data_IF_378140625332
#
_entry.id   IF_378140625332
#
_cell.length_a   1.000
_cell.length_b   1.000
_cell.length_c   1.000
_cell.angle_alpha   90.00
_cell.angle_beta   90.00
_cell.angle_gamma   90.00
#
_symmetry.space_group_name_H-M   'P 1'
#
loop_
_entity.id
_entity.type
_entity.pdbx_description
1 polymer ?
#
# COMPACT_ATOMS: atom_id res chain seq x y z
N UNK A 1 -9.53 1.91 -39.84
CA UNK A 1 -9.38 0.97 -39.54
C UNK A 1 -10.24 0.86 -38.06
N UNK A 2 -10.61 -0.50 -37.75
CA UNK A 2 -11.06 -0.29 -36.48
C UNK A 2 -10.81 -1.02 -35.48
N UNK A 3 -10.58 0.22 -34.24
CA UNK A 3 -9.97 -0.28 -33.19
C UNK A 3 -10.53 -1.37 -32.42
N UNK A 4 -9.97 -2.79 -31.97
CA UNK A 4 -10.90 -3.90 -31.09
C UNK A 4 -10.64 -3.34 -30.13
N UNK A 5 -11.51 -3.19 -29.01
CA UNK A 5 -11.85 -3.25 -28.06
C UNK A 5 -11.61 -4.52 -26.90
N UNK A 6 -10.19 -4.67 -26.34
CA UNK A 6 -9.83 -5.81 -26.00
C UNK A 6 -10.41 -5.83 -24.32
N UNK A 7 -11.66 -6.49 -24.32
CA UNK A 7 -12.57 -6.45 -23.04
C UNK A 7 -11.89 -7.73 -21.92
N UNK A 8 -10.55 -7.27 -21.24
CA UNK A 8 -10.32 -8.08 -20.10
C UNK A 8 -10.35 -7.91 -18.67
N UNK A 9 -10.85 -7.45 -18.92
CA UNK A 9 -11.19 -6.90 -16.85
C UNK A 9 -11.80 -8.04 -16.03
N UNK A 10 -10.87 -9.52 -15.99
CA UNK A 10 -11.28 -10.41 -14.72
C UNK A 10 -10.09 -11.22 -13.61
N UNK A 11 -9.72 -10.95 -13.39
CA UNK A 11 -9.23 -10.89 -12.12
C UNK A 11 -8.71 -10.22 -11.05
N UNK A 12 -8.88 -9.19 -10.49
CA UNK A 12 -8.13 -8.13 -9.36
C UNK A 12 -8.91 -7.11 -9.11
N UNK A 13 -10.15 -6.98 -9.00
CA UNK A 13 -11.64 -6.15 -8.76
C UNK A 13 -11.51 -5.49 -7.49
N UNK A 14 -10.23 -4.74 -7.14
CA UNK A 14 -10.70 -4.00 -5.64
C UNK A 14 -11.82 -3.05 -5.67
N UNK A 15 -12.57 -3.24 -7.21
CA UNK A 15 -13.95 -2.88 -7.08
C UNK A 15 -15.20 -4.19 -6.67
N UNK A 16 -14.84 -4.62 -5.63
CA UNK A 16 -15.92 -5.94 -5.78
C UNK A 16 -17.38 -5.93 -5.10
N UNK A 17 -17.71 -4.20 -5.81
CA UNK A 17 -19.16 -3.89 -5.64
C UNK A 17 -19.08 -2.47 -6.53
N UNK A 18 -19.29 -2.79 -8.00
CA UNK A 18 -19.36 -1.37 -8.78
C UNK A 18 -20.77 -0.98 -8.36
N UNK A 19 -21.35 0.59 -7.81
CA UNK A 19 -22.38 0.75 -8.13
C UNK A 19 -23.80 0.56 -9.65
N UNK A 20 -22.89 0.28 -10.56
CA UNK A 20 -23.34 0.36 -11.62
C UNK A 20 -23.50 -1.53 -12.07
N UNK A 21 -23.45 -2.25 -11.16
CA UNK A 21 -23.37 -3.93 -11.27
C UNK A 21 -25.13 -4.03 -10.70
N UNK A 22 -25.43 -5.14 -11.44
CA UNK A 22 -27.01 -5.53 -11.14
C UNK A 22 -26.79 -6.53 -10.08
N UNK A 23 -28.08 -6.66 -8.74
CA UNK A 23 -27.65 -7.29 -7.45
C UNK A 23 -27.43 -8.82 -7.81
N UNK A 24 -27.62 -9.65 -9.33
CA UNK A 24 -27.32 -10.32 -9.31
C UNK A 24 -25.31 -10.66 -9.42
N UNK A 25 -25.11 -9.32 -10.21
CA UNK A 25 -23.89 -9.92 -10.45
C UNK A 25 -22.63 -9.74 -9.43
N UNK A 26 -23.68 -8.91 -8.25
CA UNK A 26 -22.75 -8.36 -6.88
C UNK A 26 -22.94 -10.19 -6.37
N UNK A 27 -24.13 -10.81 -5.94
CA UNK A 27 -24.11 -12.18 -5.45
C UNK A 27 -23.08 -13.46 -5.84
N UNK A 28 -22.61 -13.24 -7.10
CA UNK A 28 -21.60 -14.25 -8.12
C UNK A 28 -20.18 -13.28 -7.31
N UNK A 29 -20.19 -12.74 -7.21
CA UNK A 29 -18.72 -12.03 -6.21
C UNK A 29 -18.76 -12.45 -4.81
N UNK A 30 -19.53 -13.13 -3.83
CA UNK A 30 -19.68 -13.56 -2.73
C UNK A 30 -18.97 -14.77 -2.92
N UNK A 31 -17.82 -14.63 -2.22
CA UNK A 31 -16.84 -15.93 -1.21
C UNK A 31 -17.65 -16.44 -0.04
N UNK A 32 -17.51 -17.96 -0.03
CA UNK A 32 -17.68 -18.27 1.16
C UNK A 32 -17.11 -17.76 2.63
N UNK A 33 -15.77 -17.21 2.45
CA UNK A 33 -15.05 -16.36 3.43
C UNK A 33 -16.07 -15.58 3.66
N UNK A 34 -16.51 -14.38 2.43
CA UNK A 34 -17.30 -13.47 3.51
C UNK A 34 -18.52 -13.85 3.95
N UNK A 35 -18.81 -14.99 3.41
CA UNK A 35 -20.42 -15.57 4.18
C UNK A 35 -20.15 -15.47 5.82
N UNK A 36 -18.91 -16.17 5.88
CA UNK A 36 -18.63 -15.74 7.42
C UNK A 36 -18.23 -14.79 7.95
N UNK A 37 -17.43 -13.78 7.45
CA UNK A 37 -17.25 -12.61 7.87
C UNK A 37 -18.71 -11.50 8.16
N UNK A 38 -19.65 -12.19 7.30
CA UNK A 38 -20.95 -11.55 7.96
C UNK A 38 -21.33 -11.86 9.01
N UNK A 39 -21.37 -13.49 9.30
CA UNK A 39 -21.85 -13.56 10.73
C UNK A 39 -21.32 -13.32 11.87
N UNK A 40 -19.58 -12.72 11.38
CA UNK A 40 -18.76 -12.15 12.62
C UNK A 40 -19.54 -10.60 12.68
N UNK A 41 -19.82 -10.05 11.82
CA UNK A 41 -20.05 -8.92 11.90
C UNK A 41 -21.98 -9.03 12.33
N UNK A 42 -22.34 -9.51 11.97
CA UNK A 42 -23.84 -9.86 12.95
C UNK A 42 -23.88 -9.91 14.33
N UNK A 43 -22.71 -10.90 14.46
CA UNK A 43 -22.96 -11.45 16.16
C UNK A 43 -21.88 -10.54 17.04
N UNK A 44 -20.99 -9.71 16.26
CA UNK A 44 -20.50 -8.58 16.70
C UNK A 44 -20.80 -7.36 17.04
N UNK A 45 -22.11 -7.16 16.38
CA UNK A 45 -22.72 -6.04 16.51
C UNK A 45 -23.24 -5.56 18.13
N UNK A 46 -24.44 -6.22 18.03
CA UNK A 46 -24.77 -6.10 19.71
C UNK A 46 -23.80 -5.68 20.63
N UNK A 47 -22.81 -6.63 20.70
CA UNK A 47 -21.64 -6.37 21.85
C UNK A 47 -20.91 -5.43 21.65
N UNK A 48 -20.75 -5.09 20.14
CA UNK A 48 -19.69 -4.18 20.21
C UNK A 48 -20.52 -2.72 20.75
N UNK A 49 -21.84 -2.42 20.50
CA UNK A 49 -22.94 -1.28 21.31
C UNK A 49 -22.48 -1.05 22.55
N UNK A 50 -22.02 -2.25 23.63
CA UNK A 50 -21.98 -2.02 24.18
C UNK A 50 -20.52 -1.34 25.10
N UNK A 51 -20.03 -2.15 24.21
CA UNK A 51 -18.15 -2.37 24.41
C UNK A 51 -17.99 -0.64 23.69
N UNK A 52 -18.33 -0.56 22.83
CA UNK A 52 -18.30 1.72 22.31
C UNK A 52 -18.83 2.50 23.73
N UNK A 53 -19.37 1.85 24.62
CA UNK A 53 -19.55 3.13 25.90
C UNK A 53 -18.86 2.82 26.64
N UNK A 54 -18.02 1.44 26.86
CA UNK A 54 -16.48 1.60 27.91
C UNK A 54 -15.66 2.07 27.04
N UNK A 55 -14.81 1.82 26.08
CA UNK A 55 -14.06 2.54 25.69
C UNK A 55 -14.19 3.42 24.03
N UNK A 56 -14.66 4.68 24.88
CA UNK A 56 -15.22 5.83 24.14
C UNK A 56 -14.54 6.38 23.06
N UNK A 57 -13.51 6.28 23.28
CA UNK A 57 -12.49 6.74 22.40
C UNK A 57 -11.36 6.06 21.68
N UNK A 58 -11.88 4.67 21.72
CA UNK A 58 -11.17 3.67 21.22
C UNK A 58 -10.41 4.07 19.30
N UNK A 59 -9.01 4.09 18.81
CA UNK A 59 -8.71 4.33 17.31
C UNK A 59 -8.38 2.88 16.96
N UNK A 60 -8.96 2.36 16.00
CA UNK A 60 -8.44 1.00 15.15
C UNK A 60 -7.68 1.60 14.11
N UNK A 61 -6.31 1.04 14.01
CA UNK A 61 -5.52 0.84 12.79
C UNK A 61 -5.08 0.01 12.16
N UNK A 62 -4.79 0.18 11.13
CA UNK A 62 -4.81 -1.12 10.30
C UNK A 62 -3.86 -0.78 9.03
N UNK A 63 -3.56 -1.56 8.02
CA UNK A 63 -2.67 -1.52 6.76
C UNK A 63 -2.68 -2.66 6.22
N UNK A 64 -1.81 -3.52 6.03
CA UNK A 64 -2.45 -5.30 5.66
C UNK A 64 -2.73 -6.13 6.73
N UNK A 65 -3.06 -7.07 6.02
CA UNK A 65 -3.00 -8.20 7.22
C UNK A 65 -1.65 -8.84 7.64
N UNK A 66 -0.63 -8.71 7.16
CA UNK A 66 0.66 -9.09 7.22
C UNK A 66 1.80 -8.28 7.57
N UNK A 67 1.61 -6.86 6.97
CA UNK A 67 2.47 -5.72 7.17
C UNK A 67 1.83 -4.62 7.76
N UNK A 68 2.94 -3.97 8.40
CA UNK A 68 2.91 -2.62 9.19
C UNK A 68 4.00 -1.81 8.86
N UNK A 69 4.14 -1.04 7.67
CA UNK A 69 5.57 -0.19 6.99
C UNK A 69 5.23 0.80 6.83
N UNK A 70 4.09 1.24 6.45
CA UNK A 70 3.03 2.79 6.00
C UNK A 70 2.77 3.52 7.34
N UNK A 71 2.03 4.45 6.77
CA UNK A 71 1.64 5.53 7.68
C UNK A 71 0.79 5.21 9.05
N UNK A 72 0.41 4.36 8.57
CA UNK A 72 -0.65 3.79 9.95
C UNK A 72 -0.19 3.38 11.15
N UNK A 73 0.99 2.64 10.65
CA UNK A 73 2.31 2.52 11.50
C UNK A 73 2.97 3.14 12.36
N UNK A 74 3.69 4.21 11.34
CA UNK A 74 4.09 5.21 11.88
C UNK A 74 2.97 6.17 12.85
N UNK A 75 1.91 6.15 12.56
CA UNK A 75 0.47 6.58 13.61
C UNK A 75 0.80 5.88 15.09
N UNK A 76 0.46 4.78 14.41
CA UNK A 76 0.75 3.91 15.95
C UNK A 76 2.16 4.53 17.07
N UNK A 77 3.05 4.00 16.35
CA UNK A 77 4.20 4.29 16.77
C UNK A 77 4.00 5.54 17.59
N UNK A 78 3.73 6.74 16.85
CA UNK A 78 3.65 8.22 17.86
C UNK A 78 2.47 7.94 18.65
N UNK A 79 1.65 7.40 18.42
CA UNK A 79 0.94 7.41 19.63
C UNK A 79 0.77 6.47 20.83
N UNK A 80 2.25 5.48 20.60
CA UNK A 80 2.11 4.56 21.86
C UNK A 80 3.19 5.30 22.67
N UNK A 81 4.45 6.19 21.94
CA UNK A 81 5.85 6.80 22.34
C UNK A 81 5.34 8.30 23.36
N UNK A 82 4.39 9.15 22.33
CA UNK A 82 3.86 10.12 22.80
C UNK A 82 3.00 11.10 22.79
N UNK A 83 1.83 9.89 23.05
CA UNK A 83 0.60 9.89 23.23
C UNK A 83 -0.21 8.69 23.57
N UNK A 84 0.20 8.43 24.59
CA UNK A 84 -0.16 6.93 25.08
C UNK A 84 -1.46 6.63 26.10
N UNK A 85 -2.20 7.79 26.30
CA UNK A 85 -3.62 8.30 26.47
C UNK A 85 -4.62 7.90 25.98
N UNK A 86 -4.04 8.36 24.60
CA UNK A 86 -5.37 7.54 23.75
C UNK A 86 -4.94 6.02 23.29
N UNK A 87 -6.54 5.65 23.16
CA UNK A 87 -6.67 4.48 23.12
C UNK A 87 -6.78 3.47 21.79
N UNK A 88 -5.60 3.20 21.86
CA UNK A 88 -5.56 2.65 19.98
C UNK A 88 -4.90 1.15 20.39
N UNK A 89 -5.55 0.39 18.86
CA UNK A 89 -5.17 -0.48 18.72
C UNK A 89 -4.95 -0.81 16.86
N UNK A 90 -4.07 -1.91 17.41
CA UNK A 90 -3.85 -2.20 15.70
C UNK A 90 -3.97 -3.26 15.10
N UNK A 91 -4.61 -3.74 14.04
CA UNK A 91 -5.14 -5.04 13.56
C UNK A 91 -4.08 -5.07 12.48
N UNK A 92 -3.60 -6.60 12.75
CA UNK A 92 -2.25 -7.24 12.20
C UNK A 92 -2.22 -9.15 12.63
N UNK A 93 -2.08 -9.95 11.84
CA UNK A 93 -2.22 -11.28 11.53
C UNK A 93 -0.68 -11.56 12.72
N UNK A 94 -0.64 -12.76 13.00
CA UNK A 94 0.01 -13.64 13.99
C UNK A 94 0.75 -13.97 13.27
N UNK A 95 0.69 -14.13 11.88
CA UNK A 95 1.90 -15.26 10.77
C UNK A 95 2.39 -13.66 10.03
N UNK A 96 1.66 -12.42 10.25
CA UNK A 96 2.69 -11.25 9.24
C UNK A 96 4.10 -10.99 10.13
N UNK A 97 4.81 -10.99 9.36
CA UNK A 97 6.75 -10.53 9.50
C UNK A 97 6.20 -9.41 10.29
N UNK A 98 5.69 -8.64 10.00
CA UNK A 98 5.57 -7.48 11.02
C UNK A 98 5.06 -7.39 12.37
N UNK A 99 4.25 -8.70 12.49
CA UNK A 99 3.53 -8.89 14.05
C UNK A 99 4.05 -8.43 14.98
N UNK A 100 5.41 -8.92 15.84
CA UNK A 100 6.16 -8.83 16.95
C UNK A 100 7.16 -7.03 16.43
N UNK A 101 7.01 -6.75 15.61
CA UNK A 101 7.09 -5.02 15.64
C UNK A 101 5.99 -4.17 16.37
N UNK A 102 4.94 -4.67 15.75
CA UNK A 102 3.36 -3.87 16.21
C UNK A 102 3.34 -4.28 17.41
N UNK A 103 3.55 -5.34 17.95
CA UNK A 103 3.07 -6.22 19.22
C UNK A 103 4.16 -5.44 20.30
N UNK A 104 4.72 -5.28 20.07
CA UNK A 104 6.12 -4.50 21.14
C UNK A 104 5.58 -3.41 21.66
N UNK A 105 4.98 -2.39 20.59
CA UNK A 105 4.20 -1.01 20.66
C UNK A 105 3.02 -1.15 21.62
N UNK A 106 2.36 -1.93 21.81
CA UNK A 106 0.90 -1.87 22.30
C UNK A 106 -0.09 -3.50 21.76
N UNK A 107 -1.41 -2.33 22.34
CA UNK A 107 -2.70 -3.69 22.02
C UNK A 107 -2.49 -3.76 20.66
N UNK A 108 -2.64 -5.23 20.05
CA UNK A 108 -2.83 -5.64 18.64
C UNK A 108 -4.21 -6.69 18.88
N UNK A 109 -4.77 -6.59 17.76
CA UNK A 109 -5.97 -7.71 17.37
C UNK A 109 -5.45 -8.38 16.34
N UNK A 110 -5.72 -9.83 16.52
CA UNK A 110 -5.64 -10.77 15.19
C UNK A 110 -6.48 -10.09 13.89
N UNK A 111 -5.94 -10.06 12.79
CA UNK A 111 -7.00 -9.44 11.49
C UNK A 111 -7.74 -10.50 11.19
N UNK A 112 -8.59 -10.24 10.48
CA UNK A 112 -10.30 -10.61 10.25
C UNK A 112 -10.97 -11.85 11.19
N UNK A 113 -10.40 -11.23 12.28
CA UNK A 113 -10.88 -12.28 13.75
C UNK A 113 -12.24 -11.37 13.88
N UNK A 114 -13.14 -12.24 14.76
CA UNK A 114 -14.53 -12.01 15.69
C UNK A 114 -14.21 -10.49 16.59
N UNK A 115 -13.25 -10.49 17.26
CA UNK A 115 -12.16 -9.65 18.33
C UNK A 115 -11.74 -7.73 17.01
N UNK A 116 -11.98 -8.69 15.80
CA UNK A 116 -11.37 -7.41 14.84
C UNK A 116 -12.55 -7.03 14.42
N UNK A 117 -13.49 -7.45 14.05
CA UNK A 117 -14.93 -7.15 13.40
C UNK A 117 -15.58 -6.26 15.30
N UNK A 118 -15.60 -6.61 15.88
CA UNK A 118 -15.83 -5.93 17.30
C UNK A 118 -15.01 -4.36 17.62
N UNK A 119 -13.45 -4.35 17.12
CA UNK A 119 -13.08 -3.08 17.49
C UNK A 119 -13.33 -2.48 16.16
N UNK A 120 -13.52 -3.02 15.18
CA UNK A 120 -13.79 -2.29 14.02
C UNK A 120 -15.26 -1.32 13.94
N UNK A 121 -16.21 -1.86 14.78
CA UNK A 121 -17.63 -1.74 14.81
C UNK A 121 -17.89 -0.52 16.25
N UNK A 122 -17.11 -1.08 17.52
CA UNK A 122 -16.87 0.12 18.61
C UNK A 122 -15.95 1.02 18.29
N UNK A 123 -15.11 1.07 17.35
CA UNK A 123 -14.13 2.23 17.31
C UNK A 123 -14.79 3.37 16.92
N UNK A 124 -14.10 4.26 17.69
CA UNK A 124 -14.84 5.94 17.12
C UNK A 124 -13.95 6.41 15.40
N UNK A 125 -12.72 5.97 15.34
CA UNK A 125 -12.20 5.95 14.42
C UNK A 125 -11.60 4.92 13.92
N UNK A 126 -11.60 3.95 12.62
CA UNK A 126 -10.94 3.38 11.91
C UNK A 126 -9.62 3.99 11.16
N UNK A 127 -8.62 3.68 11.02
CA UNK A 127 -7.23 4.56 10.27
C UNK A 127 -6.45 3.65 9.58
N UNK A 128 -6.50 3.59 8.53
CA UNK A 128 -5.77 3.22 7.61
C UNK A 128 -4.48 3.99 6.24
N UNK A 129 -3.54 3.59 6.28
CA UNK A 129 -3.02 3.63 4.97
C UNK A 129 -3.65 3.61 3.57
N UNK A 130 -4.36 2.00 3.80
CA UNK A 130 -4.70 1.25 2.80
C UNK A 130 -6.21 1.29 2.51
N UNK A 131 -6.55 1.31 1.16
CA UNK A 131 -8.32 1.22 1.35
C UNK A 131 -8.89 -0.15 2.07
N UNK A 132 -7.81 -0.98 1.57
CA UNK A 132 -8.42 -2.24 2.56
C UNK A 132 -8.30 -2.83 3.87
N UNK A 133 -7.26 -1.47 4.41
CA UNK A 133 -7.88 -1.94 5.99
C UNK A 133 -8.24 -2.15 6.55
N UNK A 134 -9.30 -3.56 6.87
CA UNK A 134 -10.80 -3.73 7.47
C UNK A 134 -10.66 -5.01 7.38
N UNK A 135 -11.34 -5.50 8.37
CA UNK A 135 -11.50 -7.19 8.80
C UNK A 135 -12.14 -7.86 7.75
N UNK A 136 -12.77 -7.20 6.38
CA UNK A 136 -12.93 -7.84 5.13
C UNK A 136 -13.46 -6.85 4.75
N UNK A 137 -12.45 -6.80 3.12
CA UNK A 137 -12.37 -5.42 2.39
C UNK A 137 -14.01 -5.71 1.78
N UNK A 138 -14.44 -6.77 1.46
CA UNK A 138 -15.73 -6.67 0.50
C UNK A 138 -16.43 -6.17 1.14
N UNK A 139 -17.20 -7.42 2.37
CA UNK A 139 -18.47 -7.11 3.55
C UNK A 139 -18.14 -5.37 4.20
N UNK A 140 -17.35 -4.81 4.46
CA UNK A 140 -16.99 -3.78 4.63
C UNK A 140 -17.68 -2.55 4.07
N UNK A 141 -17.17 -3.05 2.81
CA UNK A 141 -17.37 -2.28 1.43
C UNK A 141 -18.89 -2.06 0.91
N UNK A 142 -19.35 -3.16 1.07
CA UNK A 142 -20.90 -2.94 0.71
C UNK A 142 -21.53 -2.41 1.61
N UNK A 143 -21.59 -2.70 3.24
CA UNK A 143 -22.09 -2.55 4.58
C UNK A 143 -22.19 -0.66 4.53
N UNK A 144 -21.30 -0.25 4.01
CA UNK A 144 -20.53 1.03 3.74
C UNK A 144 -21.06 1.84 2.52
N UNK A 145 -21.40 1.42 1.85
CA UNK A 145 -21.55 2.10 0.09
C UNK A 145 -22.96 2.13 0.28
N UNK A 146 -23.58 0.72 0.75
CA UNK A 146 -25.22 0.98 1.02
C UNK A 146 -25.52 2.00 2.28
N UNK A 147 -24.90 2.32 2.78
CA UNK A 147 -25.30 2.87 4.17
C UNK A 147 -26.04 2.58 5.27
N UNK A 148 -25.44 1.27 5.52
CA UNK A 148 -26.24 0.25 6.37
C UNK A 148 -25.24 0.52 7.22
N UNK A 149 -24.15 0.63 6.99
CA UNK A 149 -23.07 0.95 8.11
C UNK A 149 -22.27 2.09 8.25
N UNK A 150 -22.43 3.52 8.74
CA UNK A 150 -21.92 4.58 8.54
C UNK A 150 -20.33 4.22 9.73
N UNK A 151 -19.42 4.19 9.10
CA UNK A 151 -18.50 4.39 9.86
C UNK A 151 -17.39 6.01 9.40
N UNK A 152 -16.51 6.55 10.78
CA UNK A 152 -15.80 7.37 10.84
C UNK A 152 -14.42 6.76 9.75
N UNK A 153 -14.05 6.62 8.87
CA UNK A 153 -12.84 6.66 8.70
C UNK A 153 -11.57 6.92 8.18
N UNK A 154 -10.65 7.25 8.55
CA UNK A 154 -9.60 7.99 8.22
C UNK A 154 -8.59 7.44 7.65
N UNK A 155 -8.40 8.04 6.10
CA UNK A 155 -7.43 7.49 4.96
C UNK A 155 -6.21 8.04 5.01
N UNK A 156 -4.91 7.33 5.37
CA UNK A 156 -3.72 8.42 5.85
C UNK A 156 -2.81 8.25 4.66
N UNK A 157 -3.40 7.56 3.24
CA UNK A 157 -2.60 7.32 2.03
C UNK A 157 -1.64 6.61 2.22
N UNK A 158 -0.30 6.14 1.46
CA UNK A 158 0.27 5.38 0.56
C UNK A 158 1.54 5.54 0.49
N UNK A 159 0.94 7.18 -0.53
CA UNK A 159 1.96 7.96 -1.29
C UNK A 159 1.13 9.30 -2.12
N UNK A 160 2.18 9.88 -2.76
CA UNK A 160 1.18 10.84 -3.18
C UNK A 160 0.34 10.70 -4.79
N UNK A 161 -0.74 10.90 -4.82
CA UNK A 161 -1.43 11.27 -5.49
C UNK A 161 -1.19 12.07 -6.92
N UNK A 162 -1.04 11.79 -8.07
CA UNK A 162 -0.96 12.51 -9.28
C UNK A 162 -2.09 11.96 -10.20
N UNK A 163 -2.48 11.27 -10.27
CA UNK A 163 -3.18 11.00 -11.32
C UNK A 163 -4.80 10.71 -10.86
N UNK A 164 -5.71 10.66 -11.56
CA UNK A 164 -7.32 10.19 -11.34
C UNK A 164 -7.64 8.88 -10.84
N UNK A 165 -7.68 8.39 -9.60
CA UNK A 165 -7.71 6.91 -9.03
C UNK A 165 -9.65 6.78 -9.07
N UNK A 166 -10.66 6.60 -10.03
CA UNK A 166 -11.87 6.64 -9.05
C UNK A 166 -12.27 5.83 -8.31
N UNK A 167 -11.30 4.88 -8.05
CA UNK A 167 -11.84 3.83 -6.73
C UNK A 167 -11.65 4.41 -5.92
N UNK A 168 -10.83 5.95 -5.63
CA UNK A 168 -10.63 6.30 -3.88
C UNK A 168 -11.47 7.72 -3.90
N UNK A 169 -12.46 7.85 -4.75
CA UNK A 169 -13.76 8.72 -5.01
C UNK A 169 -14.55 8.66 -4.19
N UNK A 170 -15.16 9.38 -3.53
CA UNK A 170 -15.64 9.76 -1.98
C UNK A 170 -17.09 8.79 -2.31
N UNK A 171 -17.61 8.72 -3.17
CA UNK A 171 -18.69 7.93 -3.41
C UNK A 171 -18.40 6.28 -3.41
N UNK A 172 -17.58 5.93 -3.75
CA UNK A 172 -17.10 4.85 -3.51
C UNK A 172 -16.23 4.58 -2.28
N UNK A 173 -15.71 5.00 -1.44
CA UNK A 173 -14.90 5.01 -0.40
C UNK A 173 -16.01 5.38 0.93
N UNK A 174 -16.52 6.50 1.15
CA UNK A 174 -17.20 7.08 2.11
C UNK A 174 -16.35 7.51 3.68
N UNK A 175 -14.90 7.63 3.08
CA UNK A 175 -14.13 8.11 4.22
C UNK A 175 -14.27 9.23 4.74
N UNK A 176 -13.84 9.96 5.82
CA UNK A 176 -14.43 11.14 7.02
C UNK A 176 -13.40 12.00 6.36
N UNK A 177 -12.00 11.10 6.64
CA UNK A 177 -10.85 11.96 6.31
C UNK A 177 -9.78 11.34 5.10
N UNK A 178 -9.21 12.63 4.08
CA UNK A 178 -8.84 11.94 3.32
C UNK A 178 -7.00 12.73 3.20
N UNK A 179 -6.03 12.31 4.17
CA UNK A 179 -4.84 13.12 4.27
C UNK A 179 -4.09 13.02 2.69
N UNK A 180 -3.35 14.36 2.47
CA UNK A 180 -2.89 14.76 1.15
C UNK A 180 -1.50 15.08 1.73
N UNK A 181 -0.46 14.19 0.79
CA UNK A 181 0.82 14.91 1.24
C UNK A 181 1.73 15.86 0.91
N UNK A 182 1.30 16.24 -0.61
CA UNK A 182 1.14 17.83 -1.52
C UNK A 182 0.35 18.77 -1.76
N UNK A 183 0.79 19.59 -1.72
CA UNK A 183 -0.60 21.06 -1.75
C UNK A 183 -1.02 20.85 -3.16
N UNK A 184 -0.45 20.16 -4.45
CA UNK A 184 -1.04 20.57 -5.77
C UNK A 184 -2.09 18.92 -5.42
N UNK A 185 -1.48 18.14 -4.81
CA UNK A 185 -2.54 17.13 -4.58
C UNK A 185 -3.71 16.99 -3.52
N UNK A 186 -3.34 17.75 -3.01
CA UNK A 186 -4.83 18.67 -1.77
C UNK A 186 -5.34 18.94 -2.54
N UNK A 187 -5.17 20.63 -3.53
CA UNK A 187 -5.65 20.53 -4.54
C UNK A 187 -6.62 19.85 -5.27
N UNK A 188 -5.90 18.98 -6.19
CA UNK A 188 -6.48 18.08 -7.13
C UNK A 188 -7.20 17.28 -6.50
N UNK A 189 -7.26 16.34 -5.16
CA UNK A 189 -8.47 15.62 -4.50
C UNK A 189 -9.25 16.13 -3.88
N UNK A 190 -9.42 17.29 -3.71
CA UNK A 190 -10.65 18.58 -3.23
C UNK A 190 -11.40 18.58 -4.06
N UNK A 191 -11.02 18.93 -5.28
CA UNK A 191 -11.63 19.15 -6.56
C UNK A 191 -12.38 18.29 -7.32
N UNK A 192 -11.30 17.22 -7.44
CA UNK A 192 -11.83 16.10 -8.46
C UNK A 192 -12.90 14.93 -7.73
N UNK A 193 -12.81 14.46 -6.76
CA UNK A 193 -12.98 13.34 -6.27
C UNK A 193 -13.84 13.30 -5.45
N UNK A 194 -14.85 14.11 -5.62
CA UNK A 194 -16.57 14.64 -4.81
C UNK A 194 -16.28 14.62 -2.87
N UNK A 195 -15.18 14.63 -2.64
CA UNK A 195 -15.29 14.68 -0.85
C UNK A 195 -15.98 15.96 -0.45
N UNK A 196 -16.78 15.95 0.47
CA UNK A 196 -17.11 16.63 1.74
C UNK A 196 -16.25 17.82 1.46
N UNK A 197 -16.83 19.22 1.74
CA UNK A 197 -16.00 20.28 2.53
C UNK A 197 -15.02 19.62 3.98
N UNK A 198 -14.24 19.72 3.69
CA UNK A 198 -13.22 19.32 5.03
C UNK A 198 -12.63 18.17 5.46
N UNK A 199 -13.06 16.93 3.93
CA UNK A 199 -12.93 15.85 4.68
C UNK A 199 -11.25 15.37 3.84
N UNK A 200 -11.50 16.45 2.82
CA UNK A 200 -9.89 16.33 2.50
C UNK A 200 -8.96 17.81 2.89
N UNK A 201 -7.51 16.86 3.36
CA UNK A 201 -6.68 17.77 4.55
C UNK A 201 -5.42 17.46 3.99
N UNK A 202 -4.90 18.55 3.78
CA UNK A 202 -3.41 18.65 3.96
C UNK A 202 -2.45 18.25 5.08
N UNK A 203 -2.33 17.22 5.22
CA UNK A 203 -1.54 16.69 6.46
C UNK A 203 0.03 16.24 6.42
N UNK A 204 0.76 16.00 5.36
CA UNK A 204 1.78 15.08 5.24
C UNK A 204 1.46 13.89 5.20
N UNK A 205 2.43 13.01 5.40
CA UNK A 205 2.25 11.44 5.52
C UNK A 205 3.13 11.38 6.93
N UNK A 206 2.63 10.28 7.64
CA UNK A 206 3.00 9.89 8.59
C UNK A 206 4.65 9.35 8.96
N UNK A 207 5.09 8.98 7.87
CA UNK A 207 6.04 8.25 7.42
C UNK A 207 7.53 9.41 7.37
N UNK A 208 6.83 10.35 6.67
CA UNK A 208 7.87 11.84 6.68
C UNK A 208 8.41 12.34 7.78
N UNK A 209 7.80 11.92 8.84
CA UNK A 209 8.44 12.27 10.19
C UNK A 209 9.84 11.83 10.33
N UNK A 210 9.96 10.76 9.92
CA UNK A 210 11.30 9.65 10.09
C UNK A 210 12.22 9.70 8.86
N UNK A 211 11.84 10.45 7.91
CA UNK A 211 12.92 10.02 6.68
C UNK A 211 14.39 11.03 6.75
N UNK A 212 14.02 12.08 7.76
CA UNK A 212 15.27 12.73 8.55
C UNK A 212 16.04 12.47 9.22
N UNK A 213 15.42 11.43 9.91
CA UNK A 213 16.19 10.62 11.15
C UNK A 213 17.31 10.18 10.96
N UNK A 214 16.85 9.09 9.81
CA UNK A 214 18.47 8.05 9.47
C UNK A 214 19.26 8.80 8.70
N UNK A 215 20.61 8.22 9.24
CA UNK A 215 21.45 8.83 8.31
C UNK A 215 21.84 8.00 6.99
N UNK A 216 21.84 8.58 5.62
CA UNK A 216 21.59 7.63 5.15
C UNK A 216 23.52 6.78 4.60
N UNK A 217 23.66 5.76 3.74
CA UNK A 217 24.79 5.48 3.40
C UNK A 217 25.12 6.44 2.23
N UNK A 218 26.01 6.95 1.86
CA UNK A 218 26.75 8.21 1.15
C UNK A 218 27.22 6.89 -0.13
N UNK A 219 27.25 6.05 0.09
CA UNK A 219 27.47 4.67 -1.46
C UNK A 219 26.28 4.01 -1.71
N UNK A 220 25.00 4.01 -1.03
CA UNK A 220 23.95 3.13 -1.76
C UNK A 220 23.42 3.96 -2.56
N UNK A 221 22.97 3.42 -3.75
CA UNK A 221 22.01 3.76 -4.77
C UNK A 221 20.80 2.50 -5.07
N UNK A 222 19.99 3.01 -4.55
CA UNK A 222 18.59 2.22 -4.88
C UNK A 222 17.91 2.49 -6.38
N UNK A 223 17.79 1.37 -6.67
CA UNK A 223 16.89 0.87 -8.00
C UNK A 223 16.00 0.16 -7.50
N UNK A 224 14.66 1.03 -8.17
CA UNK A 224 13.45 0.65 -8.04
C UNK A 224 12.79 0.71 -9.02
N UNK A 225 12.39 -0.07 -10.05
CA UNK A 225 11.82 -0.22 -11.01
C UNK A 225 9.86 -0.53 -10.95
N UNK A 226 9.27 0.25 -11.51
CA UNK A 226 7.67 0.03 -11.12
C UNK A 226 7.24 -0.87 -11.81
N UNK A 227 6.12 -1.28 -11.14
CA UNK A 227 5.42 -2.89 -12.12
C UNK A 227 4.61 -2.22 -12.76
N UNK A 228 4.38 -3.23 -13.92
CA UNK A 228 3.79 -3.04 -15.47
C UNK A 228 2.20 -4.11 -15.25
N UNK A 229 1.59 -3.27 -15.54
CA UNK A 229 0.05 -4.31 -15.48
C UNK A 229 0.06 -5.26 -16.58
N UNK A 230 0.57 -4.98 -17.89
CA UNK A 230 0.74 -6.05 -18.70
C UNK A 230 1.40 -7.28 -18.36
N UNK A 231 2.33 -7.37 -17.57
CA UNK A 231 3.61 -8.41 -17.08
C UNK A 231 3.30 -8.82 -15.93
N UNK A 232 2.02 -8.21 -14.61
CA UNK A 232 1.59 -8.58 -13.82
C UNK A 232 0.42 -9.91 -13.66
N UNK A 233 -0.16 -9.34 -15.46
CA UNK A 233 -1.27 -10.42 -15.80
C UNK A 233 -1.06 -11.25 -16.74
N UNK A 234 0.30 -11.84 -16.71
CA UNK A 234 0.80 -12.47 -17.94
C UNK A 234 0.09 -14.16 -17.50
N UNK A 235 -0.42 -14.49 -18.29
CA UNK A 235 -1.38 -15.76 -18.52
C UNK A 235 -0.07 -17.18 -18.95
N UNK A 236 -0.35 -18.37 -18.10
CA UNK A 236 0.70 -18.92 -18.84
C UNK A 236 0.88 -20.43 -18.08
N UNK A 237 1.28 -21.13 -18.60
CA UNK A 237 2.41 -22.01 -17.46
C UNK A 237 3.70 -21.27 -17.27
N UNK A 238 4.17 -21.56 -15.65
CA UNK A 238 6.06 -21.20 -15.22
C UNK A 238 6.64 -20.85 -16.08
N UNK A 239 6.65 -21.18 -17.44
CA UNK A 239 7.81 -21.39 -18.31
C UNK A 239 7.54 -20.26 -19.57
N UNK A 240 6.35 -20.20 -19.95
CA UNK A 240 5.93 -19.54 -20.71
C UNK A 240 5.82 -17.82 -20.10
N UNK A 241 5.52 -17.97 -18.99
CA UNK A 241 5.47 -16.33 -18.57
C UNK A 241 6.90 -16.06 -18.18
N UNK A 242 8.05 -16.85 -17.92
CA UNK A 242 8.94 -16.32 -18.12
C UNK A 242 9.84 -16.06 -19.04
N UNK A 243 9.19 -16.98 -20.39
CA UNK A 243 9.65 -16.61 -21.57
C UNK A 243 9.32 -15.10 -22.29
N UNK A 244 8.15 -14.76 -21.85
CA UNK A 244 7.06 -13.55 -22.00
C UNK A 244 7.50 -12.34 -21.62
N UNK A 245 8.61 -12.65 -20.38
CA UNK A 245 8.28 -11.36 -19.33
C UNK A 245 10.16 -10.86 -19.92
N UNK A 246 10.87 -11.96 -20.16
CA UNK A 246 12.26 -12.11 -20.82
C UNK A 246 12.72 -11.21 -21.97
N UNK A 247 11.29 -11.62 -22.66
CA UNK A 247 11.36 -10.76 -24.47
C UNK A 247 10.60 -9.28 -24.17
N UNK A 248 10.64 -8.89 -22.95
CA UNK A 248 9.55 -7.68 -22.80
C UNK A 248 10.76 -7.02 -22.60
N UNK A 249 10.41 -5.34 -23.11
CA UNK A 249 11.32 -4.36 -22.92
C UNK A 249 11.49 -3.59 -21.43
N UNK A 250 10.71 -3.86 -20.77
CA UNK A 250 11.16 -4.13 -19.23
C UNK A 250 11.68 -4.69 -18.64
N UNK A 251 12.09 -6.10 -18.90
CA UNK A 251 13.43 -6.56 -18.24
C UNK A 251 14.84 -6.36 -19.15
N UNK A 252 14.16 -6.16 -20.63
CA UNK A 252 15.85 -6.06 -21.21
C UNK A 252 16.40 -4.76 -20.97
N UNK A 253 15.60 -3.98 -20.95
CA UNK A 253 16.12 -2.50 -20.04
C UNK A 253 17.12 -1.98 -19.07
N UNK A 254 15.94 -2.98 -18.17
CA UNK A 254 16.38 -3.05 -16.76
C UNK A 254 17.84 -4.04 -16.80
N UNK A 255 17.64 -5.20 -17.07
CA UNK A 255 18.81 -6.12 -17.60
C UNK A 255 20.06 -5.29 -17.91
N UNK A 256 19.76 -4.53 -18.98
CA UNK A 256 20.78 -3.79 -19.48
C UNK A 256 21.51 -2.71 -18.88
N UNK A 257 20.99 -1.93 -17.91
CA UNK A 257 20.81 -0.82 -16.88
C UNK A 257 21.96 -1.69 -15.98
N UNK A 258 21.47 -2.54 -15.30
CA UNK A 258 22.69 -3.20 -14.17
C UNK A 258 23.58 -3.92 -14.59
N UNK A 259 23.83 -4.62 -15.97
CA UNK A 259 24.62 -4.90 -16.65
C UNK A 259 25.94 -4.16 -17.40
N UNK A 260 25.78 -3.08 -17.74
CA UNK A 260 25.70 -1.80 -18.60
C UNK A 260 27.84 -1.46 -17.75
N UNK A 261 28.13 -1.82 -18.76
CA UNK A 261 29.99 -1.40 -18.38
C UNK A 261 30.11 -0.51 -18.12
N UNK A 262 29.44 0.88 -18.70
CA UNK A 262 29.52 1.94 -18.59
C UNK A 262 29.16 2.36 -17.26
N UNK A 263 27.91 1.87 -16.82
CA UNK A 263 27.40 2.00 -15.04
C UNK A 263 27.83 1.14 -14.33
N UNK A 264 28.30 0.16 -14.98
CA UNK A 264 29.13 -0.62 -13.72
C UNK A 264 30.43 0.01 -13.18
N UNK A 265 31.40 0.66 -14.56
CA UNK A 265 32.59 1.47 -14.48
C UNK A 265 32.37 2.73 -13.45
N UNK A 266 31.17 3.62 -13.68
CA UNK A 266 30.74 4.36 -12.77
C UNK A 266 30.75 4.02 -11.23
N UNK A 267 30.00 3.04 -11.76
CA UNK A 267 29.78 2.18 -9.36
C UNK A 267 30.61 2.00 -9.10
N UNK A 268 31.86 1.67 -10.10
CA UNK A 268 33.42 1.02 -9.05
C UNK A 268 34.41 2.30 -8.99
N UNK A 269 34.08 3.29 -10.13
CA UNK A 269 34.98 4.63 -10.00
C UNK A 269 34.49 5.80 -8.82
N UNK A 270 33.31 5.51 -8.11
CA UNK A 270 32.73 6.33 -7.21
C UNK A 270 32.59 5.33 -5.10
N UNK A 271 32.96 4.21 -5.88
CA UNK A 271 32.96 3.06 -5.00
C UNK A 271 31.54 3.21 -4.34
N UNK A 272 30.17 3.21 -5.06
CA UNK A 272 29.21 2.82 -4.99
C UNK A 272 28.44 1.35 -5.28
N UNK A 273 27.48 1.04 -4.03
CA UNK A 273 27.18 0.20 -4.41
C UNK A 273 25.57 0.38 -4.49
N UNK A 274 24.94 -1.02 -5.07
CA UNK A 274 23.44 -0.69 -6.02
C UNK A 274 22.98 -1.95 -5.03
N UNK A 275 21.70 -1.61 -4.96
CA UNK A 275 20.77 -2.23 -4.51
C UNK A 275 19.62 -2.01 -5.85
N UNK A 276 19.23 -3.34 -6.32
CA UNK A 276 17.98 -3.41 -7.47
C UNK A 276 17.18 -4.08 -6.95
N UNK A 277 15.56 -3.30 -6.44
CA UNK A 277 14.30 -3.89 -5.55
C UNK A 277 13.26 -4.11 -6.64
N UNK A 278 13.04 -4.93 -7.20
CA UNK A 278 11.89 -4.45 -8.25
C UNK A 278 10.61 -4.91 -7.23
N UNK A 279 9.55 -3.86 -7.92
CA UNK A 279 7.98 -3.49 -7.33
C UNK A 279 7.68 -5.08 -6.72
N UNK A 280 6.91 -4.82 -5.43
CA UNK A 280 6.24 -6.49 -4.98
C UNK A 280 5.58 -6.98 -6.10
N UNK A 281 4.72 -6.96 -7.24
CA UNK A 281 4.18 -7.08 -7.97
C UNK A 281 4.88 -7.72 -8.99
N UNK A 282 6.24 -7.78 -9.13
CA UNK A 282 7.33 -8.24 -10.17
C UNK A 282 8.29 -9.35 -8.85
N UNK A 283 7.63 -9.54 -8.26
CA UNK A 283 8.07 -10.46 -7.16
C UNK A 283 8.36 -12.06 -7.86
N UNK A 284 7.14 -12.24 -8.71
CA UNK A 284 7.87 -13.79 -9.38
C UNK A 284 8.67 -13.70 -10.86
N UNK A 285 9.45 -12.59 -10.86
CA UNK A 285 10.44 -12.48 -12.05
C UNK A 285 11.80 -11.57 -11.81
N UNK A 286 11.72 -11.94 -10.02
CA UNK A 286 12.93 -11.07 -9.53
C UNK A 286 14.42 -11.73 -9.55
N UNK A 287 14.11 -12.96 -9.10
CA UNK A 287 15.09 -14.38 -9.95
C UNK A 287 15.38 -14.22 -11.28
N UNK A 288 15.31 -13.43 -12.46
CA UNK A 288 15.27 -13.51 -13.66
C UNK A 288 16.39 -13.09 -13.80
N UNK A 289 16.51 -11.56 -13.18
CA UNK A 289 17.62 -10.75 -13.05
C UNK A 289 18.83 -11.28 -12.65
N UNK A 290 19.92 -10.68 -13.16
CA UNK A 290 21.08 -11.49 -12.38
C UNK A 290 22.34 -10.78 -12.69
N UNK A 291 23.22 -10.07 -11.75
CA UNK A 291 24.37 -9.37 -12.37
C UNK A 291 25.24 -10.26 -11.21
N UNK A 292 26.40 -10.08 -12.20
CA UNK A 292 28.07 -11.12 -11.59
C UNK A 292 28.63 -9.82 -10.95
N UNK A 293 28.48 -8.88 -11.08
CA UNK A 293 29.35 -7.74 -10.30
C UNK A 293 29.28 -7.55 -8.68
N UNK A 294 29.80 -8.01 -7.84
CA UNK A 294 29.66 -7.66 -6.47
C UNK A 294 29.20 -6.18 -6.08
N UNK A 295 29.33 -5.19 -6.60
CA UNK A 295 28.64 -3.63 -6.31
C UNK A 295 27.25 -3.48 -6.20
N UNK A 296 26.64 -4.61 -6.91
CA UNK A 296 25.14 -5.11 -7.53
C UNK A 296 24.37 -5.88 -6.72
N UNK A 297 23.57 -6.01 -5.68
CA UNK A 297 22.68 -6.75 -5.08
C UNK A 297 21.24 -6.55 -5.40
N UNK A 298 21.10 -7.93 -5.94
CA UNK A 298 19.12 -7.98 -6.81
C UNK A 298 18.66 -8.44 -5.44
N UNK A 299 17.88 -7.48 -4.98
CA UNK A 299 17.01 -7.93 -3.52
C UNK A 299 15.43 -7.92 -3.52
N UNK A 300 15.28 -9.21 -3.84
CA UNK A 300 13.66 -9.36 -3.72
C UNK A 300 12.98 -8.66 -2.59
N UNK A 301 11.87 -8.13 -2.85
CA UNK A 301 10.63 -7.28 -2.05
C UNK A 301 10.76 -8.62 -0.58
N UNK A 302 10.63 -9.28 -0.72
CA UNK A 302 10.34 -10.20 0.74
C UNK A 302 11.68 -10.11 1.46
N UNK A 303 12.64 -10.47 1.19
CA UNK A 303 13.55 -10.07 1.93
C UNK A 303 14.44 -8.70 2.27
N UNK A 304 13.35 -7.66 1.33
CA UNK A 304 13.65 -5.81 1.42
C UNK A 304 12.76 -5.35 2.93
N UNK A 305 13.07 -4.91 3.41
CA UNK A 305 11.92 -3.33 3.78
C UNK A 305 12.43 -2.51 2.84
N UNK A 306 11.73 -2.43 2.17
CA UNK A 306 11.48 -1.02 0.63
C UNK A 306 11.49 0.50 1.86
N UNK A 307 10.83 0.04 3.06
CA UNK A 307 11.40 1.53 3.95
C UNK A 307 12.59 1.95 4.76
N UNK A 308 13.17 0.44 4.81
CA UNK A 308 14.60 0.82 5.45
C UNK A 308 15.80 1.29 3.83
N UNK A 309 15.38 0.74 2.85
CA UNK A 309 16.18 0.89 1.96
C UNK A 309 16.15 1.98 1.28
N UNK A 310 14.43 2.98 0.97
CA UNK A 310 14.34 4.59 0.75
C UNK A 310 15.17 5.23 2.03
N UNK A 311 14.93 5.17 3.24
CA UNK A 311 15.79 5.96 3.97
C UNK A 311 17.55 5.69 3.81
N UNK A 312 17.85 4.90 3.99
CA UNK A 312 19.38 4.34 3.59
C UNK A 312 20.26 5.10 2.46
N UNK A 313 19.58 4.59 1.05
CA UNK A 313 19.60 5.22 0.04
C UNK A 313 20.34 6.67 -0.30
N UNK A 314 20.94 7.37 -0.50
CA UNK A 314 20.92 8.68 -1.17
C UNK A 314 20.79 8.72 -2.49
N UNK A 315 20.86 8.30 -3.19
CA UNK A 315 20.39 8.10 -4.60
C UNK A 315 19.21 7.26 -5.08
N UNK A 316 18.49 7.51 -5.38
CA UNK A 316 16.93 6.80 -6.45
C UNK A 316 16.98 7.15 -8.24
N UNK A 317 17.28 5.70 -8.57
CA UNK A 317 17.06 5.21 -10.06
C UNK A 317 15.65 4.66 -10.21
N UNK A 318 14.94 5.04 -10.81
CA UNK A 318 13.44 4.49 -10.90
C UNK A 318 12.74 5.44 -12.53
N UNK A 319 12.02 4.60 -12.76
CA UNK A 319 11.05 5.14 -14.30
C UNK A 319 9.60 6.12 -13.53
N UNK A 320 8.05 5.23 -12.71
CA UNK A 320 7.26 5.93 -12.49
C UNK A 320 6.91 6.07 -11.10
N UNK A 321 8.01 5.24 -10.56
CA UNK A 321 7.35 4.84 -8.70
C UNK A 321 7.43 6.25 -8.52
N UNK A 322 6.18 5.95 -7.33
CA UNK A 322 5.88 7.32 -6.47
C UNK A 322 6.86 7.20 -5.19
N UNK A 323 7.41 6.51 -5.19
CA UNK A 323 8.77 6.72 -4.20
C UNK A 323 9.88 7.68 -4.54
N UNK A 324 10.04 8.23 -6.16
CA UNK A 324 10.37 9.40 -5.77
C UNK A 324 9.92 10.44 -4.95
N UNK A 325 8.68 10.71 -4.37
CA UNK A 325 8.15 11.72 -3.91
C UNK A 325 8.95 11.82 -2.21
N UNK A 326 8.86 10.60 -1.75
CA UNK A 326 9.64 10.23 -0.42
C UNK A 326 11.58 11.01 -0.57
N UNK A 327 12.25 10.58 -1.39
CA UNK A 327 13.49 11.59 -2.30
C UNK A 327 13.62 12.26 -2.62
N UNK A 328 12.51 12.85 -3.08
CA UNK A 328 11.67 14.61 -3.28
C UNK A 328 12.23 15.30 -1.93
N UNK A 329 10.77 14.96 -0.79
CA UNK A 329 10.90 15.25 0.26
C UNK A 329 12.35 15.31 1.22
N UNK A 330 13.03 14.47 1.24
CA UNK A 330 14.00 13.96 1.60
C UNK A 330 15.57 14.71 0.93
N UNK A 331 15.11 15.22 -0.20
CA UNK A 331 16.01 16.21 -0.95
C UNK A 331 16.97 15.80 -1.73
N UNK A 332 17.15 14.30 -1.81
CA UNK A 332 18.27 13.10 -2.19
C UNK A 332 17.73 13.53 -3.99
N UNK A 333 19.30 12.99 -4.65
CA UNK A 333 18.68 12.95 -6.06
C UNK A 333 18.24 11.80 -6.56
N UNK A 334 17.27 12.15 -8.01
CA UNK A 334 16.90 11.05 -8.24
C UNK A 334 16.75 11.00 -10.14
N UNK A 335 17.00 9.65 -10.17
CA UNK A 335 17.68 10.08 -11.94
C UNK A 335 16.32 8.96 -12.45
N UNK A 336 15.56 9.55 -13.78
CA UNK A 336 14.47 8.71 -14.32
C UNK A 336 14.78 8.31 -15.36
N UNK A 337 15.06 6.89 -15.12
CA UNK A 337 15.41 5.83 -16.43
C UNK A 337 13.91 5.31 -17.03
N UNK A 338 13.67 6.13 -18.00
CA UNK A 338 12.67 6.21 -19.14
C UNK A 338 12.69 4.96 -20.50
N UNK A 339 11.94 4.58 -20.77
CA UNK A 339 12.10 4.21 -22.05
C UNK A 339 10.49 3.41 -22.63
#
# INVERSE_FOLDING_TARGET
MKGATMNNNKKYNLNFFSMDDSFFTRLTRIRPNDILHIFKFISAWPIACIYRRLRRHLWLLCEYETEARDNAFYLFSYLREKQPQIDAVYAISHRGKDFYKVKSLGEVVEYGSWKHWLYYIAAEINISSQKGGKPNAAVCYALEVSGIWKNKRAFLQHGVIKDDLPFLHYKKTRMRLFSCAAKPEYEFVRDTFGYPDNYVRYLGLCRFDILHTVQADPNLILVAPTWRNYLYFIKGTPGNQSQEFLSSDYYQKWDSLINSPQFLELIHRYGKRVIFCPHRNMQSYSSLFICSDPAVSILPWEQADITDLIHQATMLITDYSSIFMDFAYMKRPILYYQF
#
